data_IF_590855207967
#
_entry.id   IF_590855207967
#
_cell.length_a   1.000
_cell.length_b   1.000
_cell.length_c   1.000
_cell.angle_alpha   90.00
_cell.angle_beta   90.00
_cell.angle_gamma   90.00
#
_symmetry.space_group_name_H-M   'P 1'
#
loop_
_entity.id
_entity.type
_entity.pdbx_description
1 polymer ?
#
# COMPACT_ATOMS: atom_id res chain seq x y z
N UNK A 1 -14.04 5.91 -5.69
CA UNK A 1 -12.69 5.12 -5.42
C UNK A 1 -11.72 4.98 -6.18
N UNK A 2 -11.04 6.07 -6.33
CA UNK A 2 -9.79 6.06 -6.60
C UNK A 2 -9.02 6.47 -5.42
N UNK A 3 -8.01 5.94 -4.99
CA UNK A 3 -7.24 6.45 -3.41
C UNK A 3 -8.09 5.99 -2.42
N UNK A 4 -8.70 5.10 -2.18
CA UNK A 4 -9.35 4.29 -0.67
C UNK A 4 -7.87 2.86 -0.81
N UNK A 5 -8.03 3.08 0.84
CA UNK A 5 -6.60 1.77 0.99
C UNK A 5 -7.84 0.57 1.34
N UNK A 6 -7.65 -0.37 -0.06
CA UNK A 6 -8.13 -1.61 0.63
C UNK A 6 -7.04 -2.61 -0.66
N UNK A 7 -7.06 -4.16 -0.22
CA UNK A 7 -6.11 -4.71 -0.92
C UNK A 7 -6.44 -6.08 -0.92
N UNK A 8 -7.85 -5.90 -0.91
CA UNK A 8 -8.66 -8.12 -0.90
C UNK A 8 -10.28 -6.98 -0.85
N UNK A 9 -10.90 -7.84 -1.58
CA UNK A 9 -12.55 -7.78 -1.48
C UNK A 9 -13.27 -9.12 -0.93
N UNK A 10 -13.38 -9.31 0.00
CA UNK A 10 -14.37 -10.25 0.24
C UNK A 10 -15.38 -10.40 0.36
N UNK A 11 -16.30 -11.09 -0.29
CA UNK A 11 -17.99 -11.22 -0.50
C UNK A 11 -18.58 -9.40 -0.60
N UNK A 12 -18.03 -8.75 -1.05
CA UNK A 12 -18.45 -7.27 -1.99
C UNK A 12 -17.60 -6.34 -1.21
N UNK A 13 -17.08 -7.05 0.04
CA UNK A 13 -16.48 -5.62 1.07
C UNK A 13 -15.10 -5.76 0.92
N UNK A 14 -14.86 -4.22 0.79
CA UNK A 14 -13.32 -4.07 0.67
C UNK A 14 -12.31 -4.03 2.29
N UNK A 15 -10.87 -4.99 1.98
CA UNK A 15 -10.41 -4.79 3.06
C UNK A 15 -8.76 -4.77 2.98
N UNK A 16 -8.52 -4.16 4.22
CA UNK A 16 -7.11 -3.84 4.05
C UNK A 16 -6.56 -5.15 5.06
N UNK A 17 -5.62 -6.19 4.21
CA UNK A 17 -5.00 -7.50 5.00
C UNK A 17 -3.32 -7.50 4.82
N UNK A 18 -2.91 -6.33 4.11
CA UNK A 18 -2.21 -6.04 3.42
C UNK A 18 -1.03 -5.52 4.43
N UNK A 19 0.22 -5.01 4.98
CA UNK A 19 0.57 -3.90 5.64
C UNK A 19 2.25 -3.63 5.03
N UNK A 20 2.16 -2.60 4.84
CA UNK A 20 4.13 -2.53 5.05
C UNK A 20 4.74 -1.61 6.24
N UNK A 21 5.30 -2.57 6.68
CA UNK A 21 5.61 -2.22 8.38
C UNK A 21 7.16 -1.85 7.96
N UNK A 22 7.69 -0.26 8.30
CA UNK A 22 8.93 -0.17 8.03
C UNK A 22 9.21 0.61 9.81
N UNK A 23 11.00 0.79 10.08
CA UNK A 23 11.45 0.69 11.06
C UNK A 23 10.70 2.12 11.54
N UNK A 24 11.52 2.48 12.60
CA UNK A 24 10.92 4.11 13.31
C UNK A 24 12.23 5.29 12.69
N UNK A 25 13.10 4.70 11.89
CA UNK A 25 13.72 5.51 11.19
C UNK A 25 13.25 6.11 9.77
N UNK A 26 12.21 5.49 9.64
CA UNK A 26 11.45 6.34 8.22
C UNK A 26 10.22 6.81 8.77
N UNK A 27 10.18 7.41 10.13
CA UNK A 27 9.08 8.60 10.57
C UNK A 27 9.82 9.90 10.29
N UNK A 28 8.75 10.70 9.97
CA UNK A 28 9.27 11.73 9.55
C UNK A 28 10.21 12.86 10.67
N UNK A 29 9.78 12.38 11.67
CA UNK A 29 10.15 13.12 13.11
C UNK A 29 10.48 12.23 13.91
N UNK A 30 11.26 11.61 13.31
CA UNK A 30 11.99 10.28 14.13
C UNK A 30 13.42 10.79 14.50
N UNK A 31 13.76 11.09 15.68
CA UNK A 31 15.32 11.31 16.40
C UNK A 31 16.64 10.81 15.56
N UNK A 32 16.48 9.69 15.11
CA UNK A 32 17.39 9.08 14.98
C UNK A 32 16.90 9.33 12.95
N UNK A 33 16.27 9.45 12.30
CA UNK A 33 15.35 9.71 10.86
C UNK A 33 16.73 9.05 9.96
N UNK A 34 16.38 7.90 9.20
CA UNK A 34 17.30 7.68 8.37
C UNK A 34 16.61 8.22 6.49
N UNK A 35 15.61 8.60 6.87
CA UNK A 35 14.93 8.38 5.73
C UNK A 35 13.17 8.85 6.58
N UNK A 36 12.28 8.98 4.86
CA UNK A 36 10.92 8.55 5.34
C UNK A 36 10.06 8.47 4.34
N UNK A 37 8.83 7.99 4.56
CA UNK A 37 8.08 6.93 3.70
C UNK A 37 7.00 8.43 3.14
N UNK A 38 8.00 9.11 1.94
CA UNK A 38 7.22 9.99 1.00
C UNK A 38 6.03 9.45 0.33
N UNK A 39 5.60 8.52 0.19
CA UNK A 39 4.15 8.14 -0.52
C UNK A 39 4.12 6.68 -0.40
N UNK A 40 2.67 6.46 -0.59
CA UNK A 40 2.18 4.94 -0.59
C UNK A 40 0.92 4.91 -1.01
N UNK A 41 0.80 4.26 -2.31
CA UNK A 41 0.20 4.31 -3.56
C UNK A 41 -0.21 2.66 -3.12
N UNK A 42 -1.71 2.81 -3.59
CA UNK A 42 -2.75 1.81 -3.69
C UNK A 42 -3.10 1.27 -4.97
N UNK A 43 -2.83 -0.36 -5.30
CA UNK A 43 -3.45 -0.92 -7.31
C UNK A 43 -4.07 -1.80 -6.90
N UNK A 44 -5.10 -1.35 -6.60
CA UNK A 44 -6.08 -2.71 -6.46
C UNK A 44 -7.58 -2.03 -7.31
N UNK A 45 -7.65 -1.27 -8.64
CA UNK A 45 -8.57 -1.15 -9.48
C UNK A 45 -8.94 -2.54 -10.07
N UNK A 46 -7.63 -3.62 -10.43
CA UNK A 46 -8.51 -5.19 -11.00
C UNK A 46 -9.19 -5.81 -10.18
N UNK A 47 -9.30 -5.26 -8.89
CA UNK A 47 -9.80 -6.28 -7.70
C UNK A 47 -11.72 -5.70 -7.89
N UNK A 48 -12.07 -4.69 -8.81
CA UNK A 48 -13.53 -4.54 -8.85
C UNK A 48 -14.67 -5.71 -9.47
N UNK A 49 -13.52 -5.83 -10.41
CA UNK A 49 -14.14 -6.88 -11.64
C UNK A 49 -13.48 -7.94 -12.11
N UNK A 50 -14.17 -9.06 -12.18
CA UNK A 50 -13.59 -10.44 -12.12
C UNK A 50 -12.83 -10.65 -13.68
N UNK A 51 -11.95 -10.12 -14.23
CA UNK A 51 -10.98 -10.28 -15.02
C UNK A 51 -10.10 -11.58 -15.23
N UNK A 52 -11.00 -12.36 -16.40
CA UNK A 52 -10.35 -14.29 -16.08
C UNK A 52 -8.69 -13.72 -16.58
N UNK A 53 -8.23 -12.77 -17.08
CA UNK A 53 -6.84 -12.83 -16.88
C UNK A 53 -5.42 -12.11 -15.86
N UNK A 54 -6.63 -12.32 -14.83
CA UNK A 54 -6.24 -11.46 -13.11
C UNK A 54 -5.34 -11.56 -13.00
N UNK A 55 -4.12 -11.85 -12.90
CA UNK A 55 -2.67 -12.33 -11.72
C UNK A 55 -2.76 -12.31 -10.53
N UNK A 56 -3.60 -11.57 -9.99
CA UNK A 56 -3.56 -11.92 -8.09
C UNK A 56 -5.14 -11.14 -8.02
N UNK A 57 -5.46 -11.56 -6.85
CA UNK A 57 -6.58 -11.62 -6.00
C UNK A 57 -6.21 -10.41 -5.23
N UNK A 58 -5.06 -9.57 -4.86
CA UNK A 58 -4.84 -8.98 -3.69
C UNK A 58 -4.02 -7.67 -4.51
N UNK A 59 -4.20 -6.77 -4.12
CA UNK A 59 -3.71 -5.09 -4.28
C UNK A 59 -2.48 -5.19 -4.48
N UNK A 60 -1.41 -4.07 -4.92
CA UNK A 60 -0.24 -4.30 -4.81
C UNK A 60 0.11 -2.63 -4.03
N UNK A 61 0.81 -3.09 -2.89
CA UNK A 61 0.99 -1.73 -2.23
C UNK A 61 2.38 -1.32 -2.57
N UNK A 62 3.25 -0.02 -2.80
CA UNK A 62 4.12 0.59 -2.95
C UNK A 62 4.45 1.84 -1.97
N UNK A 63 5.66 1.91 -1.66
CA UNK A 63 5.99 2.84 -0.86
C UNK A 63 6.97 3.09 -1.24
N UNK A 64 7.36 4.59 -1.85
CA UNK A 64 8.10 5.35 -1.98
C UNK A 64 8.89 5.73 -0.75
N UNK A 65 10.01 5.73 -0.46
CA UNK A 65 11.11 5.66 0.87
C UNK A 65 12.44 6.94 0.18
N UNK A 66 12.69 7.78 0.75
CA UNK A 66 13.25 9.20 0.39
C UNK A 66 14.17 9.09 1.85
N UNK A 67 15.88 8.66 1.43
CA UNK A 67 16.74 8.55 2.10
C UNK A 67 16.99 9.94 2.35
N UNK A 68 17.82 10.17 3.64
CA UNK A 68 17.87 11.46 3.94
C UNK A 68 19.52 11.10 3.44
N UNK A 69 20.61 12.41 3.25
CA UNK A 69 21.81 12.45 2.67
C UNK A 69 22.84 12.38 3.40
#
# INVERSE_FOLDING_TARGET
MKDVAYTHIHQGMPEVIDQLFVSEEFLPDSKFSLGQVERVDYFNDHLKWDYSDRVTDHGIIRAKIKLND
#
